data_IF_745636809729
#
_entry.id   IF_745636809729
#
_cell.length_a   1.000
_cell.length_b   1.000
_cell.length_c   1.000
_cell.angle_alpha   90.00
_cell.angle_beta   90.00
_cell.angle_gamma   90.00
#
_symmetry.space_group_name_H-M   'P 1'
#
loop_
_entity.id
_entity.type
_entity.pdbx_description
1 polymer ?
#
# COMPACT_ATOMS: atom_id res chain seq x y z
N UNK A 1 4.93 -14.24 -0.91
CA UNK A 1 5.38 -12.56 -1.01
C UNK A 1 4.58 -12.38 0.86
N UNK A 2 4.92 -11.95 1.65
CA UNK A 2 5.28 -11.63 3.05
C UNK A 2 3.88 -10.45 3.16
N UNK A 3 4.87 -9.45 2.37
CA UNK A 3 3.85 -8.12 2.44
C UNK A 3 2.69 -7.74 1.26
N UNK A 4 2.89 -7.85 0.18
CA UNK A 4 2.10 -7.21 -0.75
C UNK A 4 0.80 -7.94 -0.59
N UNK A 5 1.32 -9.16 -0.85
CA UNK A 5 0.03 -10.59 -1.37
C UNK A 5 -1.11 -9.59 -0.18
N UNK A 6 -0.57 -9.86 1.34
CA UNK A 6 -1.74 -9.55 2.52
C UNK A 6 -2.23 -7.70 2.28
N UNK A 7 -1.61 -6.98 2.38
CA UNK A 7 -1.72 -5.91 2.03
C UNK A 7 -2.54 -5.63 1.06
N UNK A 8 -2.74 -5.97 -0.12
CA UNK A 8 -3.50 -6.10 -1.69
C UNK A 8 -5.54 -6.42 -1.14
N UNK A 9 -5.95 -6.13 -2.13
CA UNK A 9 -7.68 -5.88 -2.19
C UNK A 9 -8.16 -7.55 -1.34
N UNK A 10 -7.39 -8.69 -2.20
CA UNK A 10 -8.14 -10.02 -1.90
C UNK A 10 -7.89 -10.40 -0.84
N UNK A 11 -7.22 -10.51 0.14
CA UNK A 11 -7.08 -10.75 1.66
C UNK A 11 -7.39 -9.62 2.63
N UNK A 12 -7.14 -8.46 1.98
CA UNK A 12 -8.04 -7.52 3.01
C UNK A 12 -9.56 -7.28 2.66
N UNK A 13 -10.45 -7.70 1.33
CA UNK A 13 -11.89 -7.66 1.34
C UNK A 13 -12.27 -8.71 1.89
N UNK A 14 -11.51 -10.30 1.95
CA UNK A 14 -11.99 -11.42 2.03
C UNK A 14 -11.97 -10.98 3.87
N UNK A 15 -11.27 -10.80 4.43
CA UNK A 15 -11.03 -10.38 5.77
C UNK A 15 -9.38 -11.42 6.33
N UNK A 16 -8.97 -12.23 5.45
CA UNK A 16 -7.86 -13.30 5.19
C UNK A 16 -6.41 -12.69 5.80
N UNK A 17 -6.15 -11.21 5.45
CA UNK A 17 -5.27 -10.92 6.23
C UNK A 17 -4.88 -10.83 6.68
N UNK A 18 -3.26 -11.19 7.43
CA UNK A 18 -2.86 -11.07 8.34
C UNK A 18 -2.32 -9.45 9.09
N UNK A 19 -2.51 -8.47 7.80
CA UNK A 19 -2.55 -7.11 8.38
C UNK A 19 -3.55 -6.27 8.65
N UNK A 20 -4.82 -6.96 8.54
CA UNK A 20 -5.86 -6.44 8.23
C UNK A 20 -6.32 -5.04 9.59
N UNK A 21 -5.88 -5.11 10.66
CA UNK A 21 -5.90 -4.44 12.20
C UNK A 21 -4.83 -3.93 11.99
N UNK A 22 -3.74 -3.92 11.53
CA UNK A 22 -2.25 -3.45 11.60
C UNK A 22 -2.00 -2.37 11.46
N UNK A 23 -3.00 -1.96 10.88
CA UNK A 23 -2.22 0.50 10.11
C UNK A 23 -1.58 0.97 11.71
N UNK A 24 -0.36 1.16 11.46
CA UNK A 24 0.50 2.19 12.74
C UNK A 24 0.45 1.18 13.46
N UNK A 25 0.61 -0.44 13.39
CA UNK A 25 1.35 -1.25 14.12
C UNK A 25 2.67 -1.84 13.45
N UNK A 26 3.41 -2.01 14.38
CA UNK A 26 5.08 -2.71 14.02
C UNK A 26 5.04 -3.92 13.73
N UNK A 27 5.08 -4.46 12.25
CA UNK A 27 5.08 -5.40 11.67
C UNK A 27 6.15 -6.04 11.03
N UNK A 28 7.17 -5.18 10.61
CA UNK A 28 8.28 -6.09 10.72
C UNK A 28 9.72 -5.20 11.92
N UNK A 29 11.42 -5.48 11.33
CA UNK A 29 11.92 -4.73 12.07
C UNK A 29 12.10 -3.42 12.10
N UNK A 30 12.46 -2.24 13.13
CA UNK A 30 12.70 -1.41 13.33
C UNK A 30 13.60 -0.34 12.11
N UNK A 31 14.48 -1.72 11.42
CA UNK A 31 15.39 -1.08 10.26
C UNK A 31 15.35 -1.02 9.36
N UNK A 32 14.13 -1.60 8.87
CA UNK A 32 12.96 -1.51 7.86
C UNK A 32 12.56 -0.43 7.32
N UNK A 33 12.42 0.22 6.16
CA UNK A 33 11.38 1.22 5.27
C UNK A 33 11.14 0.64 4.08
N UNK A 34 9.95 0.72 3.97
CA UNK A 34 9.36 0.81 2.13
C UNK A 34 8.68 1.45 1.47
N UNK A 35 8.97 2.38 0.21
CA UNK A 35 8.46 3.08 -0.43
C UNK A 35 8.12 2.82 -1.88
N UNK A 36 6.88 3.20 -1.95
CA UNK A 36 6.46 3.44 -3.61
C UNK A 36 6.60 5.10 -3.95
N UNK A 37 7.51 4.65 -5.02
CA UNK A 37 8.25 6.32 -5.11
C UNK A 37 7.51 6.29 -6.89
N UNK A 38 6.78 6.29 -7.36
CA UNK A 38 6.21 6.01 -9.04
C UNK A 38 6.36 7.06 -9.41
N UNK A 39 6.89 8.51 -8.71
CA UNK A 39 6.88 9.63 -9.32
C UNK A 39 8.21 10.13 -8.72
N UNK A 40 9.14 9.91 -8.16
CA UNK A 40 10.32 10.37 -8.37
C UNK A 40 11.27 9.99 -9.46
N UNK A 41 11.92 11.25 -9.62
CA UNK A 41 12.93 11.40 -10.86
C UNK A 41 13.85 10.19 -11.01
N UNK A 42 14.06 9.76 -9.72
CA UNK A 42 15.26 8.50 -9.49
C UNK A 42 14.67 7.24 -10.48
N UNK A 43 13.26 7.11 -10.72
CA UNK A 43 12.65 6.01 -11.48
C UNK A 43 12.60 6.33 -12.74
N UNK A 44 13.70 5.65 -13.63
CA UNK A 44 13.17 6.18 -15.25
C UNK A 44 11.91 5.32 -15.72
N UNK A 45 11.20 4.29 -15.08
CA UNK A 45 9.52 3.58 -15.65
C UNK A 45 8.75 4.12 -14.63
N UNK A 46 8.46 5.37 -14.26
CA UNK A 46 7.43 5.77 -13.49
C UNK A 46 6.34 6.11 -14.09
N UNK A 47 5.39 5.80 -12.94
CA UNK A 47 4.15 6.29 -13.67
C UNK A 47 2.84 7.64 -12.95
N UNK A 48 2.39 8.28 -13.64
CA UNK A 48 1.53 9.66 -12.94
C UNK A 48 0.05 9.02 -12.91
N UNK A 49 -0.93 8.28 -13.30
CA UNK A 49 -2.03 8.04 -13.45
C UNK A 49 -2.28 6.73 -12.91
N UNK A 50 -2.94 6.26 -11.79
CA UNK A 50 -3.23 5.04 -11.54
C UNK A 50 -4.31 4.29 -12.25
N UNK A 51 -4.54 3.18 -12.14
CA UNK A 51 -5.66 2.30 -13.10
C UNK A 51 -6.96 2.44 -12.81
N UNK A 52 -7.30 3.67 -11.54
CA UNK A 52 -8.55 3.62 -11.31
C UNK A 52 -8.55 5.15 -11.52
N UNK A 53 -7.66 5.84 -12.09
CA UNK A 53 -7.93 7.34 -12.64
C UNK A 53 -7.36 8.45 -11.86
N UNK A 54 -6.59 8.42 -10.89
CA UNK A 54 -6.01 9.13 -10.34
C UNK A 54 -4.55 9.87 -10.34
N UNK A 55 -4.34 10.76 -10.12
CA UNK A 55 -2.90 11.44 -10.43
C UNK A 55 -2.17 10.41 -9.30
N UNK A 56 -1.00 9.53 -9.48
CA UNK A 56 -0.09 9.12 -8.69
C UNK A 56 0.77 9.78 -7.86
N UNK A 57 0.69 9.41 -6.66
CA UNK A 57 2.12 9.73 -5.59
C UNK A 57 3.10 8.80 -4.68
N UNK A 58 4.12 9.61 -4.57
CA UNK A 58 5.09 9.18 -3.68
C UNK A 58 4.19 8.65 -2.52
N UNK A 59 4.83 7.46 -2.03
CA UNK A 59 4.11 6.80 -0.36
C UNK A 59 5.13 6.21 0.54
N UNK A 60 5.10 5.92 1.93
CA UNK A 60 6.03 5.07 2.13
C UNK A 60 4.68 4.00 2.91
N UNK A 61 5.10 2.62 2.53
CA UNK A 61 4.20 1.48 2.98
C UNK A 61 5.01 0.94 4.19
N UNK A 62 5.79 0.74 4.61
CA UNK A 62 6.27 0.38 6.08
C UNK A 62 7.56 1.62 6.78
N UNK A 63 7.37 2.47 7.53
CA UNK A 63 8.25 3.41 8.01
C UNK A 63 9.02 2.47 9.45
N UNK A 64 10.21 2.36 9.72
CA UNK A 64 10.89 1.86 10.53
C UNK A 64 9.77 0.74 11.11
N UNK A 65 9.59 -0.25 10.49
CA UNK A 65 8.86 -1.75 10.21
C UNK A 65 7.32 -1.46 11.15
N UNK A 66 7.04 0.01 10.75
CA UNK A 66 5.48 0.30 11.17
C UNK A 66 4.82 0.32 10.12
N UNK A 67 3.80 -0.41 9.58
CA UNK A 67 2.47 -0.47 8.40
C UNK A 67 2.01 1.18 8.32
N UNK A 68 1.96 2.09 7.18
CA UNK A 68 1.48 3.04 7.14
C UNK A 68 0.00 3.24 6.10
N UNK A 69 0.60 2.08 5.40
CA UNK A 69 -0.76 2.35 4.49
C UNK A 69 -0.95 1.10 3.72
N UNK A 70 -2.08 0.73 3.42
CA UNK A 70 -2.31 -0.80 2.43
C UNK A 70 -2.22 -0.42 1.23
N UNK A 71 -2.85 -1.37 0.47
CA UNK A 71 -2.15 -1.43 -1.13
C UNK A 71 -3.89 -1.72 -1.54
N UNK A 72 -4.81 -0.53 -1.63
CA UNK A 72 -6.12 -0.98 -1.75
C UNK A 72 -6.69 -0.14 -3.32
N UNK A 73 -7.20 -0.68 -4.20
CA UNK A 73 -7.48 -0.22 -5.13
C UNK A 73 -8.97 0.82 -4.37
N UNK A 74 -9.48 1.39 -5.55
CA UNK A 74 -10.27 2.18 -5.35
C UNK A 74 -11.62 1.49 -4.96
N UNK A 75 -11.82 0.37 -5.78
CA UNK A 75 -12.67 -0.99 -5.35
C UNK A 75 -12.24 -1.54 -3.81
N UNK A 76 -11.08 -1.81 -3.69
CA UNK A 76 -10.49 -2.91 -2.31
C UNK A 76 -10.68 -1.36 -1.03
N UNK A 77 -10.77 0.00 -1.66
CA UNK A 77 -11.54 1.08 -0.24
C UNK A 77 -12.60 1.00 -0.40
N UNK A 78 -13.45 1.06 -1.10
CA UNK A 78 -14.96 0.88 -0.91
C UNK A 78 -15.10 -0.52 -0.13
N UNK A 79 -14.94 -1.65 -0.48
CA UNK A 79 -14.93 -2.65 0.02
C UNK A 79 -14.80 -3.07 1.84
N UNK A 80 -13.87 -1.83 1.71
CA UNK A 80 -13.46 -2.24 3.55
C UNK A 80 -13.45 -1.21 4.35
N UNK A 81 -14.09 -0.31 3.47
CA UNK A 81 -14.12 1.23 4.23
C UNK A 81 -13.09 1.69 4.98
N UNK A 82 -11.58 1.65 3.84
CA UNK A 82 -10.44 1.99 4.42
C UNK A 82 -9.66 2.38 2.98
N UNK A 83 -8.89 3.71 3.02
CA UNK A 83 -8.11 4.24 1.96
C UNK A 83 -7.68 3.74 1.24
N UNK A 84 -7.60 4.14 0.09
CA UNK A 84 -6.77 3.68 -1.26
C UNK A 84 -5.59 3.91 -0.72
N UNK A 85 -4.64 3.44 -1.54
CA UNK A 85 -3.47 3.79 -1.65
C UNK A 85 -3.50 4.65 -2.98
N UNK A 86 -2.34 5.76 -2.61
CA UNK A 86 -1.92 7.14 -3.52
C UNK A 86 -1.14 6.62 -4.93
N UNK A 87 -1.11 5.25 -4.72
CA UNK A 87 -0.78 4.92 -6.06
C UNK A 87 -0.65 3.44 -6.38
N UNK A 88 0.21 2.81 -7.80
CA UNK A 88 -0.46 1.30 -8.17
C UNK A 88 0.81 0.76 -7.37
N UNK A 89 0.14 -1.17 -7.23
CA UNK A 89 0.92 -1.63 -6.49
C UNK A 89 0.47 -3.19 -7.22
#
# INVERSE_FOLDING_TARGET
>A
YFLSYSLSNGPMISGTSIYRDKLNEQIASPMLSIHSRPVSDEICDGYFVTPDGYAAQNSTVIQNGVLKTFLLSLYGARKTGLDRAVNSF
#
